data_IF_430410987079
#
_entry.id   IF_430410987079
#
_cell.length_a   1.000
_cell.length_b   1.000
_cell.length_c   1.000
_cell.angle_alpha   90.00
_cell.angle_beta   90.00
_cell.angle_gamma   90.00
#
_symmetry.space_group_name_H-M   'P 1'
#
loop_
_entity.id
_entity.type
_entity.pdbx_description
1 polymer ?
#
# COMPACT_ATOMS: atom_id res chain seq x y z
N UNK A 1 6.50 -17.65 14.27
CA UNK A 1 5.72 -17.34 13.36
C UNK A 1 5.23 -15.54 13.87
N UNK A 2 3.76 -16.18 14.31
CA UNK A 2 3.10 -14.63 15.23
C UNK A 2 3.59 -13.43 15.63
N UNK A 3 4.55 -13.89 16.45
CA UNK A 3 5.48 -12.61 17.22
C UNK A 3 6.47 -12.14 16.66
N UNK A 4 7.09 -12.78 15.41
CA UNK A 4 7.87 -12.24 14.44
C UNK A 4 7.10 -11.95 13.61
N UNK A 5 5.93 -11.52 12.73
CA UNK A 5 5.16 -11.09 12.15
C UNK A 5 4.36 -9.46 12.91
N UNK A 6 4.26 -9.85 13.93
CA UNK A 6 3.96 -8.67 14.78
C UNK A 6 5.25 -7.76 14.87
N UNK A 7 6.32 -8.25 15.23
CA UNK A 7 7.94 -7.24 14.85
C UNK A 7 7.86 -6.94 13.70
N UNK A 8 7.64 -7.31 12.74
CA UNK A 8 7.71 -6.83 11.12
C UNK A 8 6.78 -6.07 10.84
N UNK A 9 5.90 -6.28 11.29
CA UNK A 9 4.56 -5.16 11.23
C UNK A 9 4.43 -3.72 12.09
N UNK A 10 5.49 -3.71 13.21
CA UNK A 10 5.22 -3.05 14.33
C UNK A 10 6.49 -1.99 13.96
N UNK A 11 7.91 -2.36 13.04
CA UNK A 11 8.68 -2.30 12.58
C UNK A 11 8.28 -1.03 11.72
N UNK A 12 7.61 -1.63 10.16
CA UNK A 12 6.94 -0.87 8.99
C UNK A 12 6.48 0.21 9.55
N UNK A 13 5.21 -0.13 10.45
CA UNK A 13 4.47 1.19 11.34
C UNK A 13 5.30 2.19 11.70
N UNK A 14 6.12 1.60 12.27
CA UNK A 14 7.12 2.90 13.47
C UNK A 14 7.54 3.95 11.92
N UNK A 15 8.28 2.90 11.39
CA UNK A 15 8.96 3.53 10.05
C UNK A 15 8.08 4.86 9.78
N UNK A 16 6.97 3.94 8.93
CA UNK A 16 5.71 4.90 8.26
C UNK A 16 5.40 6.27 9.02
N UNK A 17 5.02 6.14 10.16
CA UNK A 17 4.54 7.20 11.34
C UNK A 17 5.56 8.30 11.69
N UNK A 18 6.99 7.79 11.09
CA UNK A 18 8.04 8.69 11.21
C UNK A 18 8.12 9.15 10.08
N UNK A 19 7.88 8.90 8.74
CA UNK A 19 8.11 9.44 7.62
C UNK A 19 7.06 10.07 7.50
N UNK A 20 6.12 10.33 8.25
CA UNK A 20 4.56 10.88 7.51
C UNK A 20 4.34 10.65 6.02
N UNK A 21 4.59 9.85 5.26
CA UNK A 21 3.88 9.84 3.87
C UNK A 21 2.37 9.51 3.60
N UNK A 22 2.07 8.58 4.31
CA UNK A 22 1.14 8.19 3.99
C UNK A 22 -0.28 9.36 4.92
N UNK A 23 0.26 10.34 5.46
CA UNK A 23 -0.47 11.71 6.02
C UNK A 23 0.02 12.61 5.29
N UNK A 24 1.39 12.82 4.72
CA UNK A 24 1.93 14.03 3.50
C UNK A 24 1.27 14.14 2.27
N UNK A 25 1.55 12.61 1.96
CA UNK A 25 1.49 12.11 0.36
C UNK A 25 -0.02 11.87 -0.05
N UNK A 26 -0.13 10.60 0.63
CA UNK A 26 -0.87 10.00 0.44
C UNK A 26 -2.42 10.31 0.82
N UNK A 27 -2.67 10.77 1.85
CA UNK A 27 -3.84 11.12 1.95
C UNK A 27 -4.36 12.22 1.48
N UNK A 28 -3.60 13.24 1.15
CA UNK A 28 -3.59 14.65 -0.14
C UNK A 28 -3.79 14.11 -1.41
N UNK A 29 -3.04 12.98 -1.95
CA UNK A 29 -3.56 12.70 -3.02
C UNK A 29 -4.88 11.86 -3.27
N UNK A 30 -5.32 11.04 -2.04
CA UNK A 30 -6.80 10.27 -1.76
C UNK A 30 -7.66 11.84 -1.99
N UNK A 31 -7.74 12.87 -0.86
CA UNK A 31 -8.41 13.58 -1.26
C UNK A 31 -8.36 14.94 -2.35
N UNK A 32 -7.69 14.60 -2.95
CA UNK A 32 -7.81 15.26 -4.29
C UNK A 32 -8.05 14.65 -5.36
N UNK A 33 -7.99 12.94 -5.42
CA UNK A 33 -8.42 12.28 -6.18
C UNK A 33 -10.17 12.58 -6.37
N UNK A 34 -10.21 12.63 -4.83
CA UNK A 34 -11.86 12.91 -4.64
C UNK A 34 -12.28 14.44 -5.08
N UNK A 35 -11.60 14.87 -5.25
CA UNK A 35 -11.91 16.88 -5.33
C UNK A 35 -12.30 16.57 -6.85
N UNK A 36 -11.15 16.16 -7.97
CA UNK A 36 -11.28 16.04 -8.91
C UNK A 36 -12.33 14.92 -9.72
N UNK A 37 -12.43 14.14 -9.27
CA UNK A 37 -14.27 13.56 -9.64
C UNK A 37 -15.02 13.98 -9.54
N UNK A 38 -15.23 14.84 -8.15
CA UNK A 38 -16.36 15.73 -8.27
C UNK A 38 -16.29 17.11 -9.18
N UNK A 39 -15.33 17.68 -9.61
CA UNK A 39 -15.53 18.52 -10.58
C UNK A 39 -15.24 17.93 -12.06
N UNK A 40 -14.71 16.92 -12.20
CA UNK A 40 -14.79 16.19 -13.72
C UNK A 40 -16.40 15.63 -13.68
N UNK A 41 -17.50 15.32 -13.02
CA UNK A 41 -18.92 14.83 -13.25
C UNK A 41 -19.94 16.07 -12.93
N UNK A 42 -19.19 17.29 -13.12
CA UNK A 42 -19.79 18.80 -13.03
C UNK A 42 -20.38 19.12 -11.83
N UNK A 43 -20.05 18.35 -10.48
CA UNK A 43 -21.08 18.33 -9.22
C UNK A 43 -22.24 18.03 -9.78
N UNK A 44 -22.83 17.43 -10.60
CA UNK A 44 -23.98 16.81 -10.64
C UNK A 44 -24.58 15.61 -9.56
N UNK A 45 -24.83 16.09 -8.85
CA UNK A 45 -25.18 15.16 -7.55
C UNK A 45 -26.19 13.48 -7.58
N UNK A 46 -26.68 13.72 -8.67
CA UNK A 46 -26.97 12.39 -9.01
C UNK A 46 -26.35 11.30 -9.72
N UNK A 47 -25.20 11.74 -10.15
CA UNK A 47 -23.86 11.27 -11.36
C UNK A 47 -23.19 11.01 -10.32
N UNK A 48 -23.10 11.47 -9.25
CA UNK A 48 -22.04 11.47 -8.36
C UNK A 48 -22.48 10.75 -7.08
N UNK A 49 -23.32 10.69 -6.71
CA UNK A 49 -23.82 9.37 -5.95
C UNK A 49 -23.79 7.83 -6.21
N UNK A 50 -24.51 7.89 -7.75
CA UNK A 50 -24.33 6.63 -8.34
C UNK A 50 -22.67 6.20 -8.52
N UNK A 51 -21.68 7.03 -8.98
CA UNK A 51 -20.38 6.76 -8.84
C UNK A 51 -19.81 6.84 -7.54
N UNK A 52 -19.96 7.08 -6.92
CA UNK A 52 -19.11 6.98 -5.38
C UNK A 52 -18.65 5.75 -4.78
N UNK A 53 -19.23 4.63 -5.51
CA UNK A 53 -18.46 3.49 -4.98
C UNK A 53 -17.64 3.09 -5.69
N UNK A 54 -17.76 3.20 -6.86
CA UNK A 54 -16.88 3.02 -8.02
C UNK A 54 -15.54 3.60 -7.44
N UNK A 55 -15.95 5.18 -7.55
CA UNK A 55 -14.77 6.04 -7.25
C UNK A 55 -13.87 5.68 -5.94
N UNK A 56 -14.60 5.53 -4.79
CA UNK A 56 -13.92 4.99 -3.45
C UNK A 56 -13.06 3.67 -4.00
N UNK A 57 -13.25 2.58 -4.63
CA UNK A 57 -12.26 1.66 -4.83
C UNK A 57 -11.59 2.15 -5.56
N UNK A 58 -11.72 2.71 -6.84
CA UNK A 58 -10.22 2.94 -7.62
C UNK A 58 -8.97 3.63 -7.14
N UNK A 59 -10.11 4.75 -6.05
CA UNK A 59 -8.99 5.62 -5.22
C UNK A 59 -7.83 4.44 -4.24
N UNK A 60 -8.69 3.40 -3.39
CA UNK A 60 -8.34 2.44 -2.88
C UNK A 60 -7.52 1.73 -3.47
N UNK A 61 -7.86 1.26 -4.56
CA UNK A 61 -6.84 0.84 -6.15
C UNK A 61 -5.30 1.33 -6.14
N UNK A 62 -5.72 2.62 -6.42
CA UNK A 62 -4.15 3.39 -6.22
C UNK A 62 -3.53 3.80 -5.48
N UNK A 63 -4.33 4.01 -4.23
CA UNK A 63 -3.20 3.87 -2.96
C UNK A 63 -2.67 3.07 -2.52
N UNK A 64 -3.06 1.51 -2.87
CA UNK A 64 -2.53 0.59 -2.46
C UNK A 64 -1.81 -0.05 -3.13
N UNK A 65 -1.22 0.78 -4.34
CA UNK A 65 -0.61 0.54 -5.73
C UNK A 65 1.13 1.42 -4.80
N UNK A 66 0.49 2.48 -4.34
CA UNK A 66 1.79 3.78 -3.64
C UNK A 66 1.71 2.71 -2.17
N UNK A 67 1.25 2.45 -1.58
CA UNK A 67 1.32 1.75 -0.28
C UNK A 67 2.63 0.44 -0.15
N UNK A 68 1.90 -0.62 -1.19
CA UNK A 68 2.55 -1.45 -1.64
C UNK A 68 4.26 -1.76 -2.06
N UNK A 69 4.32 -0.44 -3.34
CA UNK A 69 5.33 -0.22 -4.14
C UNK A 69 6.83 0.65 -2.63
N UNK A 70 5.69 1.67 -1.84
CA UNK A 70 6.76 1.71 -0.59
C UNK A 70 7.49 0.90 0.06
N UNK A 71 6.24 0.16 0.72
CA UNK A 71 6.40 -1.01 1.71
C UNK A 71 7.73 -2.02 1.41
N UNK A 72 8.00 -2.13 0.03
CA UNK A 72 8.47 -3.32 -1.07
C UNK A 72 9.94 -2.27 -1.34
N UNK A 73 10.16 -0.86 -1.11
CA UNK A 73 11.52 -0.01 -1.22
C UNK A 73 12.37 0.24 -0.37
N UNK A 74 11.25 0.12 1.18
CA UNK A 74 12.17 0.29 2.51
C UNK A 74 13.29 -0.97 2.43
N UNK A 75 12.32 -2.34 1.66
CA UNK A 75 13.30 -3.33 1.86
C UNK A 75 14.77 -3.69 0.79
N UNK A 76 14.27 -3.23 0.14
CA UNK A 76 15.65 -2.97 -0.81
C UNK A 76 16.21 -2.22 -0.90
N UNK A 77 16.62 -0.85 -0.07
CA UNK A 77 17.61 0.08 -0.16
C UNK A 77 18.22 0.22 1.08
N UNK A 78 18.05 -0.73 2.09
CA UNK A 78 18.91 -0.43 3.47
C UNK A 78 19.64 -1.85 3.55
N UNK A 79 19.18 -2.50 3.05
CA UNK A 79 19.68 -4.72 3.15
C UNK A 79 19.01 -4.65 4.49
N UNK A 80 17.67 -4.15 4.81
CA UNK A 80 16.58 -4.81 5.55
C UNK A 80 15.96 -6.25 5.75
N UNK A 81 16.11 -6.64 4.66
CA UNK A 81 16.01 -8.01 3.89
C UNK A 81 17.06 -9.17 4.35
N UNK A 82 18.54 -8.46 4.53
CA UNK A 82 19.63 -9.51 5.09
C UNK A 82 19.42 -9.21 6.65
N UNK A 83 18.91 -8.43 6.71
CA UNK A 83 19.11 -8.28 8.41
C UNK A 83 17.96 -8.95 9.09
N UNK A 84 16.33 -9.17 8.03
CA UNK A 84 15.80 -9.88 8.77
C UNK A 84 16.05 -11.62 8.87
N UNK A 85 16.70 -12.06 7.55
CA UNK A 85 17.56 -13.29 7.60
C UNK A 85 18.35 -13.44 8.14
N UNK A 86 19.45 -12.41 8.73
CA UNK A 86 20.49 -12.58 9.78
C UNK A 86 20.08 -12.97 11.20
N UNK A 87 18.70 -12.12 11.31
CA UNK A 87 17.89 -12.50 12.69
C UNK A 87 17.10 -13.46 13.18
N UNK A 88 17.31 -14.64 11.85
CA UNK A 88 16.28 -15.70 12.19
C UNK A 88 14.77 -15.74 11.57
N UNK A 89 14.37 -14.59 11.19
CA UNK A 89 12.98 -14.58 10.88
C UNK A 89 12.52 -15.07 9.83
N UNK A 90 11.71 -15.92 9.83
CA UNK A 90 11.42 -16.97 8.35
C UNK A 90 10.46 -15.83 7.60
N UNK A 91 10.80 -16.17 6.11
CA UNK A 91 10.13 -14.93 5.05
C UNK A 91 8.48 -15.00 5.24
N UNK A 92 7.55 -16.09 5.54
CA UNK A 92 6.32 -16.39 6.04
C UNK A 92 6.18 -15.46 7.04
N UNK A 93 7.02 -15.25 7.81
CA UNK A 93 6.36 -13.87 9.20
C UNK A 93 6.66 -12.68 8.64
N UNK A 94 7.92 -12.22 7.51
CA UNK A 94 7.88 -11.10 6.94
C UNK A 94 6.69 -10.92 5.95
N UNK A 95 6.24 -11.67 5.22
CA UNK A 95 5.07 -11.40 4.15
C UNK A 95 3.86 -11.15 5.17
N UNK A 96 3.75 -11.77 6.55
CA UNK A 96 2.44 -12.00 7.23
C UNK A 96 2.36 -10.37 7.75
N UNK A 97 3.96 -10.14 8.56
CA UNK A 97 3.59 -9.06 9.13
C UNK A 97 3.71 -7.45 8.30
N UNK A 98 4.24 -7.32 7.32
CA UNK A 98 4.11 -6.28 5.83
C UNK A 98 2.87 -6.65 5.65
N UNK A 99 1.84 -7.71 5.29
CA UNK A 99 0.30 -7.44 4.78
C UNK A 99 -0.46 -6.81 5.90
N UNK A 100 0.08 -7.19 7.24
CA UNK A 100 -0.75 -6.39 8.24
C UNK A 100 -0.31 -4.67 8.21
N UNK A 101 1.04 -4.28 8.42
CA UNK A 101 1.64 -3.01 7.63
C UNK A 101 0.47 -2.51 7.07
N UNK A 102 0.65 -2.93 6.01
CA UNK A 102 -0.21 -2.32 4.72
C UNK A 102 -1.26 -2.17 4.92
N UNK A 103 -2.40 -3.29 5.53
CA UNK A 103 -3.46 -3.31 6.01
C UNK A 103 -4.01 -2.19 6.78
N UNK A 104 -3.45 -1.80 7.78
CA UNK A 104 -3.58 -0.94 8.66
C UNK A 104 -3.29 0.50 8.11
N UNK A 105 -2.05 0.36 7.28
CA UNK A 105 -2.28 1.93 6.07
C UNK A 105 -3.44 2.20 5.35
N UNK A 106 -3.81 1.50 4.62
CA UNK A 106 -5.47 1.01 3.97
C UNK A 106 -6.38 1.46 4.50
N UNK A 107 -6.62 1.35 5.72
CA UNK A 107 -7.42 1.21 6.55
C UNK A 107 -7.79 3.17 7.08
N UNK A 108 -6.24 3.27 7.48
CA UNK A 108 -6.56 4.17 7.51
C UNK A 108 -6.90 5.55 6.54
N UNK A 109 -6.92 5.49 5.34
CA UNK A 109 -7.05 6.11 4.07
C UNK A 109 -8.64 5.41 3.69
N UNK A 110 -8.67 4.72 4.01
CA UNK A 110 -10.69 4.11 3.74
C UNK A 110 -11.35 5.06 4.36
N UNK A 111 -10.79 4.77 5.91
CA UNK A 111 -11.88 5.73 7.02
C UNK A 111 -11.80 7.66 6.78
N UNK A 112 -10.32 8.00 5.86
CA UNK A 112 -10.34 9.65 5.71
C UNK A 112 -11.00 9.59 4.33
N UNK A 113 -10.77 8.32 3.47
CA UNK A 113 -12.10 8.48 1.67
C UNK A 113 -13.73 8.47 2.48
N UNK A 114 -13.94 7.41 3.73
CA UNK A 114 -15.20 7.97 3.78
C UNK A 114 -15.89 8.76 4.35
N UNK A 115 -15.17 9.49 5.07
CA UNK A 115 -15.26 11.00 5.52
C UNK A 115 -15.44 12.03 4.37
N UNK A 116 -14.54 12.08 3.25
CA UNK A 116 -14.07 12.19 2.35
C UNK A 116 -15.36 12.68 1.60
N UNK A 117 -15.96 11.36 1.12
CA UNK A 117 -17.00 10.73 0.52
C UNK A 117 -18.14 11.29 0.79
N UNK A 118 -18.61 11.27 2.57
CA UNK A 118 -19.97 11.60 3.32
C UNK A 118 -20.01 13.42 3.02
N UNK A 119 -18.60 13.81 3.21
CA UNK A 119 -18.95 15.47 2.88
C UNK A 119 -18.30 16.50 1.89
N UNK A 120 -17.87 15.22 0.90
CA UNK A 120 -17.93 16.42 -0.32
C UNK A 120 -18.70 16.01 -1.26
N UNK A 121 -19.19 14.50 -1.37
CA UNK A 121 -20.53 14.22 -2.23
C UNK A 121 -21.85 13.99 -1.42
N UNK A 122 -22.03 14.38 -0.11
CA UNK A 122 -23.01 14.46 0.46
C UNK A 122 -23.84 12.81 0.97
N UNK A 123 -22.95 11.56 0.50
CA UNK A 123 -23.23 10.47 0.37
C UNK A 123 -23.94 9.86 1.50
N UNK A 124 -25.58 9.76 1.28
CA UNK A 124 -26.09 8.59 2.71
C UNK A 124 -25.39 7.42 2.46
N UNK A 125 -25.01 6.85 3.61
CA UNK A 125 -24.96 5.62 4.04
C UNK A 125 -26.12 5.27 4.84
N UNK A 126 -26.58 4.24 4.77
CA UNK A 126 -27.92 3.53 5.33
C UNK A 126 -26.87 2.48 6.13
N UNK A 127 -26.47 1.52 5.48
CA UNK A 127 -25.75 0.06 5.82
C UNK A 127 -23.99 0.50 6.25
N UNK A 128 -23.85 0.90 7.53
CA UNK A 128 -22.58 1.27 8.17
C UNK A 128 -21.86 -0.01 7.90
N UNK A 129 -22.98 -1.36 8.30
CA UNK A 129 -22.22 -2.37 9.39
C UNK A 129 -21.47 -3.55 8.12
N UNK A 130 -22.64 -2.97 6.99
CA UNK A 130 -21.94 -3.52 5.30
C UNK A 130 -20.70 -3.10 4.44
N UNK A 131 -20.92 -1.27 5.11
CA UNK A 131 -19.52 -0.83 4.44
C UNK A 131 -18.48 -1.48 5.17
N UNK A 132 -18.51 -1.29 6.61
CA UNK A 132 -17.20 -1.81 7.13
C UNK A 132 -17.43 -2.92 7.36
N UNK A 133 -17.54 -3.65 6.92
CA UNK A 133 -17.24 -5.38 6.67
C UNK A 133 -17.22 -5.61 5.09
N UNK A 134 -16.82 -4.94 4.22
CA UNK A 134 -16.40 -4.70 2.88
C UNK A 134 -14.98 -4.12 2.84
N UNK A 135 -14.77 -2.94 3.45
CA UNK A 135 -14.16 -2.40 3.56
C UNK A 135 -12.78 -3.28 4.17
N UNK A 136 -13.01 -4.06 5.84
CA UNK A 136 -12.16 -5.01 6.27
C UNK A 136 -12.05 -6.35 5.83
N UNK A 137 -12.43 -6.90 4.64
CA UNK A 137 -12.39 -7.97 3.57
C UNK A 137 -11.46 -7.38 2.70
N UNK A 138 -11.60 -6.18 1.98
CA UNK A 138 -11.28 -6.13 1.24
C UNK A 138 -9.74 -5.73 0.92
N UNK A 139 -9.54 -4.84 2.16
CA UNK A 139 -8.22 -4.35 2.63
C UNK A 139 -7.20 -5.75 2.71
N UNK A 140 -8.08 -6.68 3.58
CA UNK A 140 -6.99 -8.20 3.88
C UNK A 140 -6.60 -8.19 2.05
N UNK A 141 -7.73 -8.47 1.59
CA UNK A 141 -7.18 -9.35 -0.01
C UNK A 141 -6.47 -8.18 -0.82
N UNK A 142 -6.51 -7.14 -0.78
CA UNK A 142 -5.94 -6.31 -1.53
C UNK A 142 -4.36 -6.43 -0.85
N UNK A 143 -4.23 -5.66 0.46
CA UNK A 143 -2.74 -6.18 1.27
C UNK A 143 -1.81 -7.49 0.91
N UNK A 144 -2.59 -8.57 1.30
CA UNK A 144 -2.10 -9.70 0.88
C UNK A 144 -1.69 -9.54 -0.39
N UNK A 145 -2.56 -9.48 -1.75
CA UNK A 145 -2.10 -9.25 -2.96
C UNK A 145 -1.10 -8.65 -3.09
N UNK A 146 -0.96 -7.42 -2.92
CA UNK A 146 -0.19 -6.28 -3.34
C UNK A 146 1.17 -6.88 -2.74
N UNK A 147 1.12 -7.22 -1.38
CA UNK A 147 2.56 -7.49 -0.64
C UNK A 147 3.06 -8.70 -1.40
N UNK A 148 2.19 -9.31 -1.88
CA UNK A 148 3.15 -10.76 -2.33
C UNK A 148 3.38 -10.32 -3.81
N UNK A 149 2.70 -9.31 -4.96
CA UNK A 149 3.16 -8.70 -6.06
C UNK A 149 4.32 -8.18 -5.66
N UNK A 150 4.21 -7.56 -4.37
CA UNK A 150 5.70 -6.23 -4.54
C UNK A 150 6.95 -7.50 -4.18
N UNK A 151 6.60 -8.47 -2.99
CA UNK A 151 7.79 -9.00 -3.11
C UNK A 151 8.17 -10.05 -4.38
N UNK A 152 7.01 -10.37 -5.58
CA UNK A 152 7.94 -10.99 -6.94
C UNK A 152 8.72 -10.40 -7.35
N UNK A 153 8.32 -9.03 -7.48
CA UNK A 153 9.33 -8.02 -8.22
C UNK A 153 9.92 -7.36 -7.77
N UNK A 154 10.45 -7.18 -6.76
CA UNK A 154 11.67 -7.22 -5.92
C UNK A 154 12.52 -7.96 -6.11
N UNK A 155 12.17 -9.07 -6.11
CA UNK A 155 13.06 -10.62 -6.59
C UNK A 155 13.59 -10.65 -7.97
N UNK A 156 12.49 -10.20 -8.90
CA UNK A 156 12.85 -10.49 -10.18
C UNK A 156 13.98 -8.99 -10.56
N UNK A 157 13.71 -7.80 -9.73
CA UNK A 157 15.20 -6.93 -9.91
C UNK A 157 16.17 -7.07 -9.36
N UNK A 158 16.39 -8.33 -8.15
CA UNK A 158 17.53 -8.68 -7.31
C UNK A 158 18.08 -9.33 -8.55
N UNK A 159 17.88 -10.39 -9.21
CA UNK A 159 18.04 -11.33 -10.53
C UNK A 159 18.96 -10.36 -11.58
N UNK A 160 18.11 -9.23 -11.78
CA UNK A 160 18.72 -8.28 -12.93
C UNK A 160 20.04 -7.53 -12.68
N UNK A 161 20.19 -6.96 -11.05
CA UNK A 161 20.97 -6.42 -11.08
C UNK A 161 21.95 -7.21 -10.63
N UNK A 162 22.35 -8.64 -10.39
CA UNK A 162 23.41 -9.53 -10.39
C UNK A 162 23.81 -9.68 -11.78
N UNK A 163 23.04 -9.75 -12.39
CA UNK A 163 23.29 -9.85 -13.93
C UNK A 163 24.38 -9.03 -14.71
N UNK A 164 23.99 -7.89 -14.40
CA UNK A 164 24.55 -6.58 -14.76
C UNK A 164 25.84 -6.12 -14.43
N UNK A 165 25.86 -6.60 -12.92
CA UNK A 165 27.71 -6.49 -12.23
C UNK A 165 27.93 -7.59 -12.63
N UNK A 166 28.13 -8.94 -13.10
CA UNK A 166 28.76 -9.93 -13.90
C UNK A 166 29.41 -9.67 -15.27
N UNK A 167 28.18 -8.99 -15.99
CA UNK A 167 28.73 -8.41 -17.37
C UNK A 167 29.59 -7.49 -17.26
N UNK A 168 29.64 -6.34 -16.35
CA UNK A 168 29.86 -5.68 -16.45
C UNK A 168 31.54 -5.76 -15.80
N UNK A 169 32.08 -7.11 -15.16
CA UNK A 169 33.35 -7.11 -14.58
C UNK A 169 33.86 -8.44 -15.62
N UNK A 170 33.27 -8.50 -16.27
CA UNK A 170 33.49 -9.72 -17.63
C UNK A 170 34.45 -8.59 -18.86
N UNK A 171 33.87 -6.96 -18.87
CA UNK A 171 34.22 -5.70 -19.76
C UNK A 171 35.54 -5.33 -19.40
N UNK A 172 35.97 -5.10 -18.02
CA UNK A 172 36.64 -4.31 -17.56
C UNK A 172 38.37 -5.19 -17.04
N UNK A 173 37.96 -6.25 -17.44
CA UNK A 173 39.60 -7.08 -17.63
C UNK A 173 40.52 -6.87 -18.57
N UNK A 174 41.68 -5.34 -18.66
CA UNK A 174 42.60 -5.26 -19.65
C UNK A 174 43.14 -6.34 -19.93
N UNK A 175 43.50 -6.82 -20.92
CA UNK A 175 44.59 -7.22 -21.60
C UNK A 175 46.50 -7.13 -20.78
#
# INVERSE_FOLDING_TARGET
MLRDAWLVATKDLQIERRSRVTFGQVVPFAGLVLVLFGFALDANRPVLLQATSGLFWVTIMFVSTLAVQRSTSIETTDGARRALLLAGIEPPAVFVGKSIAVAVQLLVVEIVLLIGVVVLYSADIEAWGLVFATCLIATVGIAAAGTLLGALVAGVRARETVSYTHLRAHETRPY
#
